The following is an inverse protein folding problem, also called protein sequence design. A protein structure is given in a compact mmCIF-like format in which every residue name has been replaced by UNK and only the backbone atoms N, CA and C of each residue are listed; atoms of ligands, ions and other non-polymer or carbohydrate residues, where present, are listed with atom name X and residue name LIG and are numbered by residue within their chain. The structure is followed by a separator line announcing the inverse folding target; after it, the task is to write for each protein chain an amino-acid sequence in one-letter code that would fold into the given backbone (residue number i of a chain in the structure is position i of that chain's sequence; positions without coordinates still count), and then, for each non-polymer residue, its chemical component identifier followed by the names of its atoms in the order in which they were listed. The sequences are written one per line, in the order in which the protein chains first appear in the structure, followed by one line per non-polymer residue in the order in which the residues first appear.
data_IF_671996146982
#
_entry.id   IF_671996146982
#
_cell.length_a   1.000
_cell.length_b   1.000
_cell.length_c   1.000
_cell.angle_alpha   90.00
_cell.angle_beta   90.00
_cell.angle_gamma   90.00
#
_symmetry.space_group_name_H-M   'P 1'
#
loop_
_entity.id
_entity.type
_entity.pdbx_description
1 polymer ?
#
# COMPACT_ATOMS: atom_id res chain seq x y z
N UNK A 1 24.36 54.12 18.59
CA UNK A 1 24.25 52.82 18.22
C UNK A 1 25.24 52.05 18.45
N UNK A 2 24.14 50.93 19.44
CA UNK A 2 24.85 49.63 19.74
C UNK A 2 24.37 48.52 18.79
N UNK A 3 25.74 47.90 18.55
CA UNK A 3 25.41 46.84 17.24
C UNK A 3 25.44 45.49 18.18
N UNK A 4 24.29 44.90 18.35
CA UNK A 4 23.88 43.55 18.79
C UNK A 4 24.53 42.63 18.03
N UNK A 5 25.75 42.34 18.66
CA UNK A 5 26.28 40.93 18.20
C UNK A 5 25.35 39.81 18.27
N UNK A 6 24.44 39.10 17.80
CA UNK A 6 23.72 37.76 18.05
C UNK A 6 24.65 36.40 17.40
N UNK A 7 24.52 36.30 19.42
CA UNK A 7 25.92 34.49 19.83
C UNK A 7 25.12 33.91 18.93
N UNK A 8 25.20 33.40 18.01
CA UNK A 8 24.12 32.31 17.04
C UNK A 8 24.92 31.10 17.61
N UNK A 9 24.63 30.54 18.65
CA UNK A 9 25.10 29.13 19.30
C UNK A 9 25.05 28.44 18.03
N UNK A 10 26.25 27.18 18.07
CA UNK A 10 25.87 26.23 17.32
C UNK A 10 25.49 25.06 17.16
N UNK A 11 24.45 24.96 16.33
CA UNK A 11 23.79 23.82 16.29
C UNK A 11 23.83 22.59 16.84
N UNK A 12 23.84 21.78 17.55
CA UNK A 12 23.94 20.60 18.31
C UNK A 12 24.04 19.34 17.31
N UNK A 13 25.01 19.18 17.35
CA UNK A 13 24.80 18.12 16.70
C UNK A 13 24.33 16.68 17.06
N UNK A 14 23.80 15.75 16.51
CA UNK A 14 23.03 14.58 17.32
C UNK A 14 24.35 13.30 16.90
N UNK A 15 24.97 13.55 16.40
CA UNK A 15 26.12 12.77 15.87
C UNK A 15 27.25 13.31 15.99
N UNK A 16 28.39 12.68 16.38
CA UNK A 16 29.66 13.53 16.17
C UNK A 16 30.69 13.01 15.13
N UNK A 17 31.05 13.88 14.40
CA UNK A 17 31.72 13.84 12.74
C UNK A 17 32.94 12.69 12.89
N UNK A 18 33.90 13.26 14.20
CA UNK A 18 35.12 12.45 14.40
C UNK A 18 34.83 11.08 14.67
N UNK A 19 33.82 10.58 15.63
CA UNK A 19 33.75 8.97 16.15
C UNK A 19 32.80 8.61 14.69
N UNK A 20 32.42 9.33 14.13
CA UNK A 20 31.90 8.75 13.19
C UNK A 20 32.68 8.13 11.54
N UNK A 21 33.75 8.95 11.47
CA UNK A 21 34.98 8.34 10.91
C UNK A 21 35.49 7.81 11.45
N UNK A 22 35.91 7.71 12.77
CA UNK A 22 36.98 6.67 13.59
C UNK A 22 36.57 5.04 13.21
N UNK A 23 34.87 5.26 13.63
CA UNK A 23 33.79 3.61 13.58
C UNK A 23 34.09 3.10 12.40
N UNK A 24 33.99 4.26 11.63
CA UNK A 24 33.77 3.81 9.87
C UNK A 24 35.38 2.82 9.77
N UNK A 25 36.44 3.41 9.79
CA UNK A 25 37.42 2.88 9.85
C UNK A 25 37.68 1.31 9.89
N UNK A 26 36.88 1.13 11.02
CA UNK A 26 36.96 -0.24 11.61
C UNK A 26 36.01 -0.80 10.76
N UNK A 27 35.66 -0.92 9.62
CA UNK A 27 34.69 -1.92 9.31
C UNK A 27 35.21 -2.01 7.70
N UNK A 28 35.31 -3.35 7.36
CA UNK A 28 35.93 -3.83 6.36
C UNK A 28 35.61 -3.60 4.94
N UNK A 29 35.88 -3.16 4.32
CA UNK A 29 35.04 -2.29 2.96
C UNK A 29 34.23 -1.09 2.98
N UNK A 30 34.30 -0.44 3.78
CA UNK A 30 34.10 0.84 4.04
C UNK A 30 34.86 1.98 3.75
N UNK A 31 34.90 2.31 2.63
CA UNK A 31 35.71 3.72 2.12
C UNK A 31 34.85 5.41 2.54
N UNK A 32 35.23 5.94 2.65
CA UNK A 32 34.80 7.62 2.65
C UNK A 32 35.39 8.15 1.97
N UNK A 33 33.97 8.66 1.07
CA UNK A 33 34.06 9.54 0.22
C UNK A 33 34.30 10.96 0.35
N UNK A 34 35.35 11.60 -0.05
CA UNK A 34 35.77 13.05 0.77
C UNK A 34 34.31 14.24 -0.62
N UNK A 35 33.77 15.15 0.32
CA UNK A 35 33.62 16.21 -0.27
C UNK A 35 32.59 16.68 -0.23
N UNK A 36 31.66 16.36 0.66
CA UNK A 36 29.71 16.59 0.77
C UNK A 36 28.90 17.98 1.54
N UNK A 37 30.22 18.35 2.35
CA UNK A 37 30.22 19.13 3.52
C UNK A 37 30.68 19.21 4.98
N UNK A 38 30.58 19.85 5.57
CA UNK A 38 30.51 19.65 6.97
C UNK A 38 30.15 18.50 7.94
N UNK A 39 28.83 19.19 7.76
CA UNK A 39 27.71 17.91 7.99
C UNK A 39 27.19 16.60 7.84
N UNK A 40 28.03 16.26 6.61
CA UNK A 40 27.48 14.86 5.52
C UNK A 40 28.60 14.35 5.41
N UNK A 41 28.61 13.08 5.96
CA UNK A 41 29.90 12.46 5.70
C UNK A 41 29.31 10.94 5.12
N UNK A 42 30.16 10.81 3.68
CA UNK A 42 29.58 9.83 2.83
C UNK A 42 30.78 8.49 2.92
N UNK A 43 30.18 7.34 2.60
CA UNK A 43 31.16 6.19 2.28
C UNK A 43 30.60 5.26 1.68
N UNK A 44 31.33 4.46 0.96
CA UNK A 44 31.61 3.61 -0.04
C UNK A 44 31.68 2.30 0.54
N UNK A 45 30.29 1.22 0.70
CA UNK A 45 30.53 -0.14 1.32
C UNK A 45 30.24 -1.06 0.23
N UNK A 46 31.33 -2.03 0.61
CA UNK A 46 31.47 -3.12 -0.72
C UNK A 46 31.26 -4.67 0.52
N UNK A 47 29.84 -4.97 0.44
CA UNK A 47 29.54 -6.48 0.98
C UNK A 47 30.88 -7.42 0.38
N UNK A 48 31.34 -7.90 1.58
CA UNK A 48 32.45 -8.71 1.32
C UNK A 48 31.34 -9.88 0.33
N UNK A 49 31.97 -10.63 -0.40
CA UNK A 49 31.89 -11.88 -0.85
C UNK A 49 32.09 -13.15 0.02
N UNK A 50 30.78 -13.87 0.48
CA UNK A 50 30.81 -14.75 1.36
C UNK A 50 31.37 -16.07 0.23
N UNK A 51 32.46 -16.47 0.24
CA UNK A 51 33.71 -17.40 -0.43
C UNK A 51 33.56 -18.38 0.79
N UNK A 52 33.17 -18.60 1.57
CA UNK A 52 33.92 -19.03 2.87
C UNK A 52 33.37 -20.41 2.87
N UNK A 53 31.71 -20.82 2.41
CA UNK A 53 31.18 -22.18 1.96
C UNK A 53 30.74 -22.54 1.11
N UNK A 54 32.43 -23.47 0.74
CA UNK A 54 32.15 -24.58 -0.61
C UNK A 54 31.78 -25.47 -0.49
N UNK A 55 30.13 -25.32 -0.19
CA UNK A 55 29.17 -26.49 0.39
C UNK A 55 28.50 -26.43 -1.52
N UNK A 56 29.17 -26.96 -2.45
CA UNK A 56 28.69 -27.43 -3.75
C UNK A 56 26.95 -28.14 -3.50
N UNK A 57 26.15 -27.52 -3.17
CA UNK A 57 24.69 -27.56 -3.59
C UNK A 57 24.21 -26.84 -3.89
N UNK A 58 23.17 -26.57 -4.88
CA UNK A 58 21.91 -25.85 -5.77
C UNK A 58 22.49 -24.57 -6.32
N UNK A 59 22.92 -24.29 -7.65
CA UNK A 59 23.09 -23.23 -8.28
C UNK A 59 22.25 -22.35 -8.87
N UNK A 60 21.01 -22.48 -8.36
CA UNK A 60 19.71 -21.53 -9.11
C UNK A 60 19.46 -20.39 -8.70
N UNK A 61 19.85 -20.32 -7.46
CA UNK A 61 19.01 -19.00 -6.87
C UNK A 61 19.92 -17.81 -6.04
N UNK A 62 20.97 -17.90 -6.20
CA UNK A 62 22.10 -17.02 -5.05
C UNK A 62 22.94 -16.13 -5.80
N UNK A 63 23.01 -15.89 -7.35
CA UNK A 63 24.22 -15.50 -7.59
C UNK A 63 23.32 -13.62 -7.44
N UNK A 64 23.59 -13.02 -6.42
CA UNK A 64 23.16 -11.74 -6.43
C UNK A 64 24.14 -11.10 -6.03
N UNK A 65 24.63 -10.35 -7.20
CA UNK A 65 25.60 -10.02 -7.23
C UNK A 65 25.80 -8.74 -6.22
N UNK A 66 26.39 -8.67 -5.18
CA UNK A 66 26.70 -8.12 -4.45
C UNK A 66 27.35 -6.33 -4.50
N UNK A 67 25.99 -5.75 -4.82
CA UNK A 67 26.09 -4.35 -5.34
C UNK A 67 26.86 -3.45 -4.54
N UNK A 68 27.62 -2.43 -4.56
CA UNK A 68 28.12 -1.50 -3.63
C UNK A 68 26.99 -0.59 -3.34
N UNK A 69 27.06 0.18 -2.05
CA UNK A 69 26.26 0.97 -1.29
C UNK A 69 26.63 2.58 -1.05
N UNK A 70 26.33 3.00 -1.21
CA UNK A 70 26.47 4.40 -0.91
C UNK A 70 25.71 4.88 0.49
N UNK A 71 26.14 5.46 1.65
CA UNK A 71 26.03 5.37 2.89
C UNK A 71 26.38 7.04 3.18
N UNK A 72 24.90 7.41 3.33
CA UNK A 72 24.94 9.45 3.75
C UNK A 72 24.82 9.29 5.16
N UNK A 73 25.67 9.95 6.12
CA UNK A 73 25.58 10.42 7.84
C UNK A 73 25.20 11.50 7.45
N UNK A 74 24.23 12.37 8.20
CA UNK A 74 23.50 13.37 8.14
C UNK A 74 24.32 14.04 9.71
N UNK A 75 24.69 14.17 10.22
CA UNK A 75 25.49 14.07 11.47
C UNK A 75 24.85 15.40 12.62
N UNK A 76 24.42 16.82 12.18
CA UNK A 76 23.10 17.40 12.58
C UNK A 76 21.82 17.02 13.06
N UNK A 77 21.47 16.02 11.61
CA UNK A 77 19.68 15.45 12.26
C UNK A 77 20.00 14.18 12.70
N UNK A 78 20.93 13.50 12.97
CA UNK A 78 20.88 11.87 12.97
C UNK A 78 20.24 11.13 11.60
N UNK A 79 20.17 12.21 10.50
CA UNK A 79 19.64 10.90 9.19
C UNK A 79 20.88 10.07 9.02
N UNK A 80 20.61 8.83 8.49
CA UNK A 80 21.30 7.79 7.71
C UNK A 80 20.73 7.64 6.42
N UNK A 81 21.02 8.16 5.20
CA UNK A 81 20.79 7.45 3.78
C UNK A 81 21.80 6.45 3.82
N UNK A 82 20.85 5.37 2.96
CA UNK A 82 21.36 4.26 2.23
C UNK A 82 21.03 4.06 0.55
N UNK A 83 21.83 4.10 -0.26
CA UNK A 83 21.55 4.41 -1.81
C UNK A 83 22.39 3.21 -2.36
N UNK A 84 21.58 2.34 -3.37
CA UNK A 84 22.40 1.05 -4.01
C UNK A 84 21.85 1.35 -5.42
N UNK A 85 22.43 0.94 -7.00
CA UNK A 85 22.07 0.85 -7.74
C UNK A 85 21.50 -1.03 -8.22
N UNK A 86 20.36 -0.77 -8.44
CA UNK A 86 20.11 -2.42 -9.07
C UNK A 86 19.16 -2.16 -10.36
N UNK A 87 19.52 -2.99 -11.10
CA UNK A 87 19.05 -3.02 -12.12
C UNK A 87 19.57 -1.54 -12.99
N UNK A 88 19.88 -0.67 -13.45
CA UNK A 88 19.58 0.45 -13.67
C UNK A 88 18.88 1.60 -13.28
N UNK A 89 18.68 1.24 -12.21
CA UNK A 89 17.71 2.03 -11.20
C UNK A 89 18.12 2.12 -9.84
N UNK A 90 18.60 3.76 -9.40
CA UNK A 90 18.73 3.69 -8.00
C UNK A 90 17.95 4.05 -7.48
N UNK A 91 18.13 2.84 -6.45
CA UNK A 91 17.09 2.81 -4.69
C UNK A 91 18.10 3.66 -3.59
N UNK A 92 17.24 3.85 -2.79
CA UNK A 92 17.47 4.82 -1.89
C UNK A 92 16.33 4.87 -0.79
N UNK A 93 16.54 4.21 0.84
CA UNK A 93 16.16 4.42 2.37
C UNK A 93 16.84 5.31 2.91
N UNK A 94 16.27 5.61 3.85
CA UNK A 94 16.71 6.96 5.09
C UNK A 94 16.33 5.88 6.39
N UNK A 95 16.81 6.33 7.46
CA UNK A 95 16.83 6.68 8.66
C UNK A 95 16.73 7.48 9.66
N UNK A 96 15.61 8.18 9.94
CA UNK A 96 16.09 9.36 10.64
C UNK A 96 16.13 9.45 12.45
N UNK A 97 16.51 10.26 13.06
CA UNK A 97 16.77 10.19 14.50
C UNK A 97 17.99 8.98 15.17
N UNK A 98 19.35 9.04 14.23
CA UNK A 98 20.27 7.75 14.79
C UNK A 98 21.16 8.67 15.34
N UNK A 99 21.22 8.70 16.69
CA UNK A 99 21.89 8.67 17.95
C UNK A 99 22.88 8.25 18.50
N UNK A 100 23.26 6.84 18.16
CA UNK A 100 24.26 5.82 18.76
C UNK A 100 25.29 5.29 17.25
N UNK A 101 26.12 5.49 17.59
CA UNK A 101 27.19 4.70 16.85
C UNK A 101 27.09 3.56 15.98
N UNK A 102 26.79 2.84 17.28
CA UNK A 102 26.54 0.83 16.89
C UNK A 102 25.16 1.08 16.17
N UNK A 103 24.04 1.35 16.34
CA UNK A 103 23.69 1.41 14.92
C UNK A 103 23.74 1.94 13.46
N UNK A 104 24.33 3.01 13.51
CA UNK A 104 25.75 3.47 12.39
C UNK A 104 26.58 2.35 11.85
N UNK A 105 27.39 1.79 13.03
CA UNK A 105 28.09 0.75 12.51
C UNK A 105 27.51 -0.64 11.96
N UNK A 106 26.21 -0.80 12.60
CA UNK A 106 25.44 -2.00 12.16
C UNK A 106 25.30 -1.79 10.46
N UNK A 107 24.96 -0.11 9.84
CA UNK A 107 24.31 -0.09 8.92
C UNK A 107 25.48 0.13 8.34
N UNK A 108 26.85 0.06 8.81
CA UNK A 108 28.06 0.65 7.18
C UNK A 108 28.23 -1.04 7.58
N UNK A 109 27.90 -2.01 8.21
CA UNK A 109 28.13 -3.11 7.88
C UNK A 109 27.36 -4.06 7.27
N UNK A 110 26.10 -3.72 7.17
CA UNK A 110 25.17 -4.48 6.23
C UNK A 110 24.15 -3.29 6.28
N UNK A 111 24.67 -2.56 5.34
CA UNK A 111 23.43 -1.51 4.07
C UNK A 111 22.55 -1.94 3.69
N UNK A 112 21.25 -1.78 4.50
CA UNK A 112 20.11 -2.09 4.14
C UNK A 112 19.60 -2.58 3.01
N UNK A 113 19.66 -3.66 2.52
CA UNK A 113 18.58 -3.60 0.49
C UNK A 113 17.93 -2.33 0.53
N UNK A 114 17.38 -2.15 -0.48
CA UNK A 114 16.16 -1.48 -0.79
C UNK A 114 15.06 -2.87 -0.61
N UNK A 115 14.38 -2.08 0.70
CA UNK A 115 12.89 -2.21 1.12
C UNK A 115 12.29 -1.85 -0.26
N UNK A 116 11.80 -2.43 -0.70
CA UNK A 116 10.36 -1.61 -1.86
C UNK A 116 9.86 -0.32 -0.74
N UNK A 117 9.72 0.60 -1.50
CA UNK A 117 9.38 1.67 -0.39
C UNK A 117 8.01 1.51 -0.49
N UNK A 118 7.14 0.79 0.37
CA UNK A 118 5.90 0.87 0.43
C UNK A 118 5.47 2.23 0.03
N UNK A 119 4.70 2.94 -0.81
CA UNK A 119 4.46 4.50 -0.74
C UNK A 119 3.48 4.77 0.28
N UNK A 120 3.02 4.20 1.21
CA UNK A 120 2.70 3.94 2.92
C UNK A 120 3.46 4.68 3.57
N UNK A 121 4.74 4.67 3.10
CA UNK A 121 5.35 4.81 4.19
C UNK A 121 6.11 6.28 4.54
N UNK A 122 5.84 6.94 3.63
CA UNK A 122 6.32 8.66 3.48
C UNK A 122 5.66 9.28 4.19
N UNK A 123 4.35 8.51 4.87
CA UNK A 123 3.36 9.73 5.60
C UNK A 123 3.50 9.68 7.32
N UNK A 124 4.04 9.11 8.15
CA UNK A 124 3.59 8.48 9.48
C UNK A 124 5.33 8.82 10.19
N UNK A 125 5.00 10.48 10.32
CA UNK A 125 6.69 10.60 11.41
C UNK A 125 5.92 10.49 13.32
N UNK A 126 6.37 9.80 13.68
CA UNK A 126 5.57 9.48 15.07
C UNK A 126 6.06 11.02 15.75
N UNK A 127 4.66 12.15 16.19
CA UNK A 127 4.63 13.35 16.42
C UNK A 127 3.39 13.16 17.43
N UNK A 128 3.10 11.95 18.56
CA UNK A 128 1.69 11.61 19.02
C UNK A 128 2.53 11.04 20.47
N UNK A 129 3.71 11.65 21.23
CA UNK A 129 3.21 10.91 23.14
C UNK A 129 3.78 12.25 23.39
N UNK A 130 2.84 12.88 24.37
CA UNK A 130 2.92 13.72 25.19
C UNK A 130 2.13 14.98 25.27
N UNK A 131 0.58 15.04 25.38
CA UNK A 131 0.16 16.23 25.71
C UNK A 131 -1.34 15.24 26.70
N UNK A 132 -1.02 15.32 27.66
CA UNK A 132 -2.24 15.30 28.84
C UNK A 132 -2.18 16.55 29.82
N UNK A 133 -3.36 16.72 30.17
CA UNK A 133 -3.69 17.53 31.26
C UNK A 133 -4.08 19.39 31.17
N UNK A 134 -4.71 19.92 30.68
CA UNK A 134 -5.49 20.59 31.16
C UNK A 134 -7.03 21.34 30.61
N UNK A 135 -7.87 21.38 31.06
CA UNK A 135 -9.06 21.93 30.31
C UNK A 135 -9.26 23.26 31.06
N UNK A 136 -8.83 24.35 30.32
CA UNK A 136 -9.74 26.09 30.24
C UNK A 136 -9.58 25.84 28.96
N UNK A 137 -11.06 26.65 28.69
CA UNK A 137 -11.65 27.12 27.56
C UNK A 137 -11.08 28.31 26.91
N UNK A 138 -10.18 28.32 25.66
CA UNK A 138 -9.52 28.72 24.90
C UNK A 138 -10.30 28.92 23.28
N UNK A 139 -10.48 30.24 22.75
CA UNK A 139 -11.03 30.75 21.54
C UNK A 139 -10.08 30.05 20.67
N UNK A 140 -10.94 30.20 19.56
CA UNK A 140 -10.41 29.08 18.16
C UNK A 140 -9.31 30.19 17.09
N UNK A 141 -9.03 31.40 17.65
CA UNK A 141 -8.36 32.54 16.86
C UNK A 141 -6.66 32.63 17.79
N UNK A 142 -6.82 31.94 18.75
CA UNK A 142 -5.24 31.57 19.31
C UNK A 142 -4.40 30.49 18.61
N UNK A 143 -5.47 29.32 17.91
CA UNK A 143 -4.36 28.55 18.02
C UNK A 143 -3.94 28.36 16.31
N UNK A 144 -4.48 29.42 16.04
CA UNK A 144 -3.88 29.59 14.29
C UNK A 144 -2.48 30.22 15.14
N UNK A 145 -2.27 31.17 15.86
CA UNK A 145 -0.82 32.07 15.84
C UNK A 145 0.24 31.00 16.38
N UNK A 146 -0.51 30.21 17.58
CA UNK A 146 0.81 28.90 18.32
C UNK A 146 1.16 28.21 16.99
N UNK A 147 0.33 27.62 16.15
CA UNK A 147 0.90 26.69 15.29
C UNK A 147 1.58 27.57 14.48
N UNK A 148 1.80 28.37 14.03
CA UNK A 148 3.25 28.88 13.17
C UNK A 148 4.32 29.59 13.67
N UNK A 149 4.15 29.58 15.00
CA UNK A 149 5.24 30.16 15.98
C UNK A 149 6.45 29.49 16.72
N UNK A 150 6.32 27.95 16.62
CA UNK A 150 7.11 27.23 16.89
C UNK A 150 8.07 26.96 16.07
N UNK A 151 9.63 27.34 16.04
CA UNK A 151 10.56 27.25 15.36
C UNK A 151 10.87 25.81 14.74
N UNK A 152 10.62 24.91 15.21
CA UNK A 152 11.29 23.35 15.19
C UNK A 152 10.02 23.20 14.17
N UNK A 153 9.03 23.57 13.56
CA UNK A 153 8.04 22.73 12.59
C UNK A 153 8.73 23.75 10.97
N UNK A 154 9.58 25.11 11.30
CA UNK A 154 10.46 25.47 9.75
C UNK A 154 11.69 24.80 9.99
N UNK A 155 11.98 24.09 10.69
CA UNK A 155 13.58 23.30 10.84
C UNK A 155 13.57 22.79 10.20
N UNK A 156 11.99 21.47 10.44
CA UNK A 156 11.97 19.89 10.02
C UNK A 156 11.35 20.46 7.92
N UNK A 157 10.68 21.49 7.81
CA UNK A 157 10.14 21.65 6.63
C UNK A 157 11.57 22.12 5.82
N UNK A 158 12.76 23.06 6.43
CA UNK A 158 13.78 23.35 6.05
C UNK A 158 14.96 22.07 5.63
N UNK A 159 14.81 21.20 6.34
CA UNK A 159 15.49 19.65 6.33
C UNK A 159 15.02 18.92 5.39
N UNK A 160 13.64 19.01 5.40
CA UNK A 160 12.73 18.50 4.48
C UNK A 160 13.02 18.82 2.44
N UNK A 161 13.37 20.23 2.67
CA UNK A 161 13.30 20.47 1.73
C UNK A 161 15.21 20.58 0.81
N UNK A 162 15.82 20.49 1.92
CA UNK A 162 17.16 20.13 1.54
C UNK A 162 17.50 18.93 1.12
N UNK A 163 16.39 17.60 1.58
CA UNK A 163 16.56 16.67 1.30
C UNK A 163 15.78 16.37 -0.22
N UNK A 164 14.80 17.04 -0.71
CA UNK A 164 14.28 17.46 -2.14
C UNK A 164 15.41 17.94 -3.04
N UNK A 165 16.02 18.62 -2.63
CA UNK A 165 16.85 19.40 -3.34
C UNK A 165 18.38 18.32 -3.83
N UNK A 166 18.55 17.76 -2.77
CA UNK A 166 19.88 16.87 -3.08
C UNK A 166 19.01 15.70 -3.95
N UNK A 167 17.61 15.26 -3.66
CA UNK A 167 17.58 14.32 -4.78
C UNK A 167 17.26 14.82 -6.44
N UNK A 168 16.65 16.21 -6.32
CA UNK A 168 16.72 16.69 -7.94
C UNK A 168 17.90 17.13 -8.26
N UNK A 169 19.08 17.55 -7.50
CA UNK A 169 20.43 17.47 -7.75
C UNK A 169 21.29 16.03 -8.43
N UNK A 170 20.48 15.26 -8.22
CA UNK A 170 21.38 13.82 -8.04
C UNK A 170 20.28 13.05 -9.92
N UNK A 171 19.09 13.59 -9.89
CA UNK A 171 18.72 13.30 -11.28
C UNK A 171 18.67 14.57 -12.23
N UNK A 172 19.22 15.49 -12.16
CA UNK A 172 19.97 16.13 -12.73
C UNK A 172 21.61 16.17 -13.61
N UNK A 173 22.62 15.05 -12.43
CA UNK A 173 23.68 14.83 -12.81
C UNK A 173 23.48 13.97 -13.58
N UNK A 174 22.61 13.13 -13.28
CA UNK A 174 22.13 11.42 -14.00
C UNK A 174 21.56 11.67 -15.37
N UNK A 175 20.70 13.16 -15.86
CA UNK A 175 19.92 13.24 -17.20
C UNK A 175 21.64 13.85 -18.32
N UNK A 176 22.45 14.87 -17.47
CA UNK A 176 23.63 15.14 -17.76
C UNK A 176 24.10 13.81 -18.45
N UNK A 177 23.98 13.26 -17.59
CA UNK A 177 25.32 12.19 -18.40
C UNK A 177 24.62 11.35 -19.57
N UNK A 178 23.09 10.73 -19.20
CA UNK A 178 22.26 10.50 -20.68
C UNK A 178 22.94 11.49 -21.84
N UNK A 179 22.67 12.45 -21.50
CA UNK A 179 22.70 13.73 -22.49
C UNK A 179 23.73 13.84 -23.53
N UNK A 180 24.88 13.33 -22.55
CA UNK A 180 26.41 13.22 -22.75
C UNK A 180 26.42 11.73 -23.75
N UNK A 181 25.74 11.09 -23.57
CA UNK A 181 25.94 9.48 -24.34
C UNK A 181 24.91 9.77 -25.54
N UNK A 182 24.11 10.43 -25.73
CA UNK A 182 23.64 11.09 -26.74
C UNK A 182 24.11 11.51 -27.86
N UNK A 183 25.06 12.64 -27.46
CA UNK A 183 26.01 13.27 -28.02
C UNK A 183 26.87 12.61 -28.57
N UNK A 184 27.78 11.56 -28.58
CA UNK A 184 28.28 10.70 -28.91
C UNK A 184 27.90 9.64 -29.58
N UNK A 185 26.58 9.15 -29.80
CA UNK A 185 26.30 8.51 -30.42
C UNK A 185 25.56 9.01 -31.97
N UNK A 186 25.53 10.25 -32.01
CA UNK A 186 24.92 10.90 -33.25
C UNK A 186 26.37 11.41 -34.05
N UNK A 187 27.64 11.49 -33.28
CA UNK A 187 29.01 11.21 -34.27
C UNK A 187 29.11 10.13 -34.66
N UNK A 188 28.68 9.07 -34.50
CA UNK A 188 29.47 7.79 -34.82
C UNK A 188 28.09 7.59 -36.17
N UNK A 189 26.82 8.07 -36.40
CA UNK A 189 26.14 7.66 -37.40
C UNK A 189 25.89 8.28 -38.92
N UNK A 190 26.98 8.94 -39.06
CA UNK A 190 27.21 9.53 -40.46
C UNK A 190 28.08 9.43 -41.49
N UNK A 191 28.34 8.05 -41.23
CA UNK A 191 28.83 7.29 -42.45
C UNK A 191 28.03 6.04 -42.96
N UNK A 192 26.69 5.96 -43.30
CA UNK A 192 26.36 4.87 -44.41
C UNK A 192 24.75 4.63 -44.64
N UNK A 193 25.20 5.71 -46.50
CA UNK A 193 23.99 5.13 -47.20
C UNK A 193 22.90 5.55 -47.22
N UNK A 194 22.71 6.45 -48.02
CA UNK A 194 21.43 6.71 -49.45
C UNK A 194 20.74 5.55 -49.56
N UNK A 195 19.64 5.57 -49.83
CA UNK A 195 18.93 5.70 -50.97
C UNK A 195 17.41 5.54 -51.09
N UNK A 196 16.46 6.52 -51.46
CA UNK A 196 15.12 6.18 -52.31
C UNK A 196 14.36 5.65 -51.45
N UNK A 197 12.68 5.98 -51.57
CA UNK A 197 12.00 6.56 -52.54
C UNK A 197 10.93 7.03 -51.96
N UNK A 198 10.19 7.78 -52.76
CA UNK A 198 9.06 8.91 -52.58
C UNK A 198 7.57 8.48 -52.29
N UNK A 199 6.90 9.64 -51.75
CA UNK A 199 5.42 9.73 -52.10
C UNK A 199 4.05 8.73 -52.14
N UNK A 200 3.03 9.09 -51.66
CA UNK A 200 2.21 10.19 -51.12
C UNK A 200 1.04 9.98 -50.53
N UNK A 201 0.34 11.50 -49.70
CA UNK A 201 -0.58 11.49 -49.03
C UNK A 201 -1.87 11.34 -49.83
N UNK A 202 -3.20 10.60 -48.70
CA UNK A 202 -4.57 11.34 -49.47
C UNK A 202 -5.19 11.68 -48.06
N UNK A 203 -6.39 12.62 -48.48
CA UNK A 203 -7.01 13.18 -47.35
C UNK A 203 -8.55 12.89 -47.21
N UNK A 204 -9.30 12.59 -46.71
CA UNK A 204 -10.79 12.87 -46.48
C UNK A 204 -11.26 12.54 -45.46
N UNK A 205 -12.41 13.31 -44.62
CA UNK A 205 -13.17 13.96 -44.10
C UNK A 205 -14.65 13.34 -44.71
N UNK A 206 -15.04 13.19 -43.62
CA UNK A 206 -16.50 13.06 -43.47
C UNK A 206 -17.23 13.01 -42.28
N UNK A 207 -18.05 14.00 -42.03
CA UNK A 207 -18.78 14.02 -40.99
C UNK A 207 -20.22 13.03 -40.88
N UNK A 208 -21.12 12.95 -39.76
CA UNK A 208 -22.15 11.82 -39.44
C UNK A 208 -22.41 10.90 -38.19
N UNK A 209 -22.61 11.73 -36.96
CA UNK A 209 -24.40 11.82 -36.87
C UNK A 209 -24.81 10.38 -36.87
N UNK A 210 -25.02 9.58 -35.79
CA UNK A 210 -26.12 9.00 -35.48
C UNK A 210 -25.88 7.93 -34.00
N UNK A 211 -27.18 8.55 -33.42
CA UNK A 211 -27.58 7.69 -32.67
C UNK A 211 -27.33 6.02 -31.62
N UNK A 212 -27.11 5.56 -30.44
CA UNK A 212 -27.27 4.53 -30.02
C UNK A 212 -28.58 4.00 -29.97
N UNK A 213 -28.42 2.68 -30.66
CA UNK A 213 -29.47 1.30 -30.77
C UNK A 213 -28.94 0.34 -29.58
N UNK A 214 -29.81 -0.58 -28.89
CA UNK A 214 -29.81 -1.44 -28.59
C UNK A 214 -29.54 -2.90 -29.23
N UNK A 215 -28.62 -3.80 -29.09
CA UNK A 215 -28.38 -4.88 -29.53
C UNK A 215 -28.36 -6.31 -28.95
N UNK A 216 -29.36 -6.98 -29.93
CA UNK A 216 -29.57 -8.04 -30.02
C UNK A 216 -28.80 -8.53 -30.75
N UNK A 217 -28.21 -9.76 -30.97
CA UNK A 217 -27.11 -10.79 -31.66
C UNK A 217 -26.64 -10.51 -33.58
N UNK A 218 -25.19 -10.64 -33.45
CA UNK A 218 -25.00 -11.54 -34.37
C UNK A 218 -23.15 -11.26 -34.37
N UNK A 219 -22.72 -12.85 -35.09
CA UNK A 219 -21.79 -12.81 -35.20
C UNK A 219 -20.76 -12.36 -36.12
N UNK A 220 -19.18 -12.52 -35.87
CA UNK A 220 -18.18 -12.23 -36.72
C UNK A 220 -16.93 -11.43 -36.07
N UNK A 221 -16.14 -12.45 -36.18
CA UNK A 221 -14.44 -12.41 -36.83
C UNK A 221 -13.48 -11.71 -35.52
N UNK A 222 -12.61 -12.35 -34.66
CA UNK A 222 -11.49 -12.30 -33.93
C UNK A 222 -10.40 -11.90 -34.58
N UNK A 223 -9.80 -11.00 -34.49
CA UNK A 223 -8.03 -10.71 -34.52
C UNK A 223 -7.56 -11.40 -33.32
N UNK A 224 -6.57 -11.97 -33.89
CA UNK A 224 -5.28 -12.25 -32.56
C UNK A 224 -4.71 -11.07 -31.53
N UNK A 225 -4.97 -11.00 -30.62
CA UNK A 225 -4.27 -10.05 -29.39
C UNK A 225 -3.44 -11.11 -28.58
N UNK A 226 -2.88 -10.81 -28.17
CA UNK A 226 -1.33 -11.45 -27.99
C UNK A 226 -1.33 -11.74 -26.18
N UNK A 227 -2.39 -12.85 -25.32
CA UNK A 227 -2.29 -12.89 -24.53
C UNK A 227 -1.64 -13.13 -23.32
N UNK A 228 -1.81 -12.26 -22.36
CA UNK A 228 -0.97 -11.88 -21.16
C UNK A 228 -1.78 -12.83 -20.17
N UNK A 229 -1.14 -13.89 -19.62
CA UNK A 229 -2.01 -14.72 -19.11
C UNK A 229 -2.85 -14.16 -18.03
N UNK A 230 -3.76 -13.99 -17.41
CA UNK A 230 -4.62 -13.64 -16.53
C UNK A 230 -5.15 -14.95 -15.44
N UNK A 231 -4.30 -15.98 -14.71
CA UNK A 231 -4.95 -16.86 -14.40
C UNK A 231 -5.79 -16.68 -13.29
N UNK A 232 -7.53 -16.45 -13.38
CA UNK A 232 -8.27 -16.85 -13.16
C UNK A 232 -8.17 -18.37 -12.09
N UNK A 233 -8.83 -18.48 -10.81
CA UNK A 233 -9.29 -19.79 -10.52
C UNK A 233 -10.57 -20.12 -9.99
N UNK A 234 -10.79 -21.41 -10.27
CA UNK A 234 -12.26 -21.55 -9.13
C UNK A 234 -11.82 -22.49 -8.32
N UNK A 235 -12.31 -22.76 -6.87
CA UNK A 235 -12.66 -23.70 -6.17
C UNK A 235 -13.92 -23.82 -5.28
N UNK A 236 -14.22 -24.82 -4.93
CA UNK A 236 -15.24 -25.15 -4.11
C UNK A 236 -14.85 -25.66 -2.84
N UNK A 237 -15.43 -25.53 -1.94
CA UNK A 237 -15.99 -25.76 -0.49
C UNK A 237 -17.18 -25.95 0.42
N UNK A 238 -17.45 -27.18 0.87
CA UNK A 238 -19.05 -27.42 0.87
C UNK A 238 -20.01 -26.28 1.29
N UNK A 239 -21.07 -26.40 0.18
CA UNK A 239 -21.92 -25.26 -0.30
C UNK A 239 -21.67 -23.57 -0.91
N UNK A 240 -19.88 -23.60 -1.34
CA UNK A 240 -19.57 -22.53 -1.12
C UNK A 240 -18.79 -22.66 -2.38
N UNK A 241 -18.88 -22.08 -3.60
CA UNK A 241 -17.85 -21.49 -4.63
C UNK A 241 -17.05 -20.60 -5.04
N UNK A 242 -16.06 -20.29 -5.12
CA UNK A 242 -14.88 -19.23 -4.82
C UNK A 242 -14.67 -19.00 -6.17
N UNK A 243 -14.50 -17.53 -6.86
CA UNK A 243 -13.76 -16.37 -7.67
C UNK A 243 -13.09 -15.72 -7.13
N UNK A 244 -11.87 -15.45 -7.78
CA UNK A 244 -10.74 -14.64 -7.41
C UNK A 244 -9.60 -14.13 -8.24
N UNK A 245 -9.22 -13.07 -8.56
CA UNK A 245 -8.04 -12.72 -9.37
C UNK A 245 -7.20 -11.86 -8.13
N UNK A 246 -6.39 -12.49 -8.00
CA UNK A 246 -4.99 -11.85 -6.50
C UNK A 246 -3.45 -11.84 -7.68
N UNK A 247 -2.98 -11.53 -7.51
CA UNK A 247 -1.20 -11.26 -7.45
C UNK A 247 -0.30 -13.01 -7.64
N UNK A 248 0.04 -13.64 -8.49
CA UNK A 248 0.46 -14.73 -8.53
C UNK A 248 0.74 -15.56 -6.90
N UNK A 249 1.45 -14.89 -6.52
CA UNK A 249 2.46 -15.59 -5.33
C UNK A 249 0.97 -15.46 -4.88
N UNK A 250 0.73 -14.60 -4.21
CA UNK A 250 -1.08 -14.75 -3.30
C UNK A 250 -1.55 -15.87 -3.60
N UNK A 251 -2.18 -15.95 -5.01
CA UNK A 251 -2.92 -16.89 -5.45
C UNK A 251 -2.98 -18.60 -4.98
N UNK A 252 -1.15 -18.58 -5.00
CA UNK A 252 -0.86 -20.09 -4.70
C UNK A 252 -1.35 -20.25 -3.14
N UNK A 253 -0.99 -18.95 -2.24
CA UNK A 253 -1.54 -19.03 -0.99
C UNK A 253 -3.14 -19.38 -0.63
N UNK A 254 -3.74 -19.12 -1.28
CA UNK A 254 -5.38 -18.91 -1.07
C UNK A 254 -5.71 -20.16 -1.83
N UNK A 255 -5.20 -20.79 -2.84
CA UNK A 255 -5.28 -22.08 -3.15
C UNK A 255 -4.62 -22.96 -2.24
N UNK A 256 -3.91 -23.11 -1.49
CA UNK A 256 -3.00 -24.17 -0.07
C UNK A 256 -4.76 -23.88 0.86
N UNK A 257 -4.75 -22.61 0.99
CA UNK A 257 -5.65 -22.63 2.54
C UNK A 257 -7.21 -23.00 1.83
N UNK A 258 -7.49 -22.90 0.62
CA UNK A 258 -8.86 -23.88 0.39
C UNK A 258 -8.72 -24.82 -0.33
N UNK A 259 -8.05 -25.72 -0.71
CA UNK A 259 -7.61 -26.76 -0.59
C UNK A 259 -7.10 -27.22 1.14
N UNK A 260 -7.02 -26.79 1.97
CA UNK A 260 -7.06 -27.00 3.69
C UNK A 260 -8.00 -27.28 4.01
N UNK A 261 -8.46 -25.71 3.92
CA UNK A 261 -10.71 -25.78 4.26
C UNK A 261 -11.22 -27.07 3.62
N UNK A 262 -10.79 -27.34 2.35
CA UNK A 262 -12.04 -28.09 1.74
C UNK A 262 -11.84 -29.61 2.68
N UNK A 263 -10.51 -29.98 3.05
CA UNK A 263 -9.95 -31.53 3.66
C UNK A 263 -10.48 -31.12 5.39
N UNK A 264 -10.46 -29.65 5.66
CA UNK A 264 -10.71 -29.76 7.09
C UNK A 264 -12.52 -29.88 6.86
N UNK A 265 -12.89 -30.10 6.16
CA UNK A 265 -15.01 -29.80 5.82
C UNK A 265 -15.26 -28.69 6.76
N UNK A 266 -15.15 -27.25 6.40
CA UNK A 266 -15.60 -26.00 7.25
C UNK A 266 -16.08 -25.32 5.90
N UNK A 267 -17.13 -24.88 6.73
CA UNK A 267 -18.08 -23.86 5.82
C UNK A 267 -17.49 -22.51 6.15
N UNK A 268 -16.88 -21.93 4.91
CA UNK A 268 -16.44 -20.56 4.66
C UNK A 268 -17.63 -19.30 5.11
N UNK A 269 -18.05 -18.55 6.03
CA UNK A 269 -18.90 -17.71 6.13
C UNK A 269 -18.55 -16.15 5.66
N UNK A 270 -17.57 -15.95 5.72
CA UNK A 270 -16.47 -14.71 5.43
C UNK A 270 -15.11 -14.40 4.74
N UNK A 271 -15.21 -13.88 3.39
CA UNK A 271 -13.91 -13.84 2.74
C UNK A 271 -12.93 -12.47 3.05
N UNK A 272 -12.33 -11.88 3.69
CA UNK A 272 -11.87 -10.47 3.33
C UNK A 272 -10.48 -10.67 2.69
N UNK A 273 -10.16 -9.24 1.90
CA UNK A 273 -9.12 -9.47 0.91
C UNK A 273 -8.40 -7.63 1.52
N UNK A 274 -7.06 -7.70 1.28
CA UNK A 274 -6.64 -6.45 0.53
C UNK A 274 -5.74 -6.12 -0.42
N UNK A 275 -5.61 -7.53 -1.27
CA UNK A 275 -5.08 -8.01 -2.19
C UNK A 275 -3.63 -8.53 -2.47
N UNK A 276 -3.04 -8.48 -0.98
CA UNK A 276 -1.76 -8.87 -0.65
C UNK A 276 -2.18 -10.34 0.53
N UNK A 277 -2.89 -10.02 1.47
CA UNK A 277 -3.42 -10.61 2.01
C UNK A 277 -4.75 -11.31 2.17
N UNK A 278 -5.20 -12.21 2.75
CA UNK A 278 -6.87 -12.83 2.77
C UNK A 278 -7.27 -13.76 3.99
N UNK A 279 -7.98 -13.03 4.42
CA UNK A 279 -9.26 -14.05 5.87
C UNK A 279 -9.80 -15.16 5.35
N UNK A 280 -9.92 -16.12 5.92
CA UNK A 280 -10.85 -16.75 5.89
C UNK A 280 -11.91 -17.00 6.87
N UNK A 281 -13.06 -16.62 7.11
CA UNK A 281 -13.90 -16.67 8.60
C UNK A 281 -14.67 -18.08 8.42
N UNK A 282 -14.55 -18.87 9.16
CA UNK A 282 -15.32 -20.07 9.49
C UNK A 282 -16.48 -20.23 10.34
N UNK A 283 -17.62 -20.65 9.75
CA UNK A 283 -18.95 -20.96 10.53
C UNK A 283 -19.28 -20.75 11.66
N UNK A 284 -17.91 -21.71 12.17
CA UNK A 284 -17.55 -21.92 13.94
C UNK A 284 -16.20 -21.02 14.61
N UNK A 285 -16.40 -19.32 14.05
CA UNK A 285 -15.57 -18.77 14.04
C UNK A 285 -14.00 -18.72 13.93
N UNK A 286 -13.33 -20.27 13.69
CA UNK A 286 -12.11 -20.04 13.34
C UNK A 286 -11.71 -19.68 11.72
N UNK A 287 -10.09 -19.15 11.96
CA UNK A 287 -10.01 -18.77 10.53
C UNK A 287 -8.56 -19.29 9.97
N UNK A 288 -8.81 -19.37 8.65
CA UNK A 288 -7.11 -19.19 8.00
C UNK A 288 -7.35 -17.75 7.70
N UNK A 289 -5.77 -18.04 6.91
CA UNK A 289 -5.14 -16.71 7.06
C UNK A 289 -3.58 -16.48 6.12
N UNK A 290 -4.22 -16.28 4.36
CA UNK A 290 -2.65 -16.27 4.15
C UNK A 290 -1.88 -14.98 4.89
N UNK A 291 -0.18 -15.17 4.40
CA UNK A 291 0.72 -13.95 4.68
C UNK A 291 0.07 -12.57 4.16
N UNK A 292 0.91 -11.54 4.62
CA UNK A 292 0.67 -10.06 4.35
C UNK A 292 -0.70 -9.50 4.82
N UNK A 293 -1.75 -9.96 5.61
CA UNK A 293 -2.66 -9.78 6.32
C UNK A 293 -1.86 -8.35 7.53
N UNK A 294 -2.54 -7.72 7.82
CA UNK A 294 -2.28 -6.53 9.16
C UNK A 294 -1.38 -7.27 10.28
N UNK A 295 -0.27 -7.14 10.56
CA UNK A 295 0.67 -8.07 11.50
C UNK A 295 -0.39 -7.99 13.36
N UNK A 296 -1.18 -6.32 13.41
CA UNK A 296 -1.37 -6.26 14.59
C UNK A 296 -2.75 -7.56 14.32
N UNK A 297 -3.52 -7.14 13.73
CA UNK A 297 -4.95 -8.70 13.53
C UNK A 297 -4.26 -10.01 13.44
N UNK A 298 -2.85 -10.23 12.47
CA UNK A 298 -2.29 -11.19 12.84
C UNK A 298 -2.14 -11.89 14.33
N UNK A 299 -1.49 -11.26 14.73
CA UNK A 299 -1.41 -11.16 16.50
C UNK A 299 -2.53 -11.73 17.48
N UNK A 300 -3.59 -10.60 16.92
CA UNK A 300 -4.53 -11.06 17.59
C UNK A 300 -5.65 -12.31 17.14
N UNK A 301 -5.34 -12.72 15.57
CA UNK A 301 -6.06 -13.78 15.15
C UNK A 301 -5.48 -14.83 15.98
N UNK A 302 -3.92 -15.16 16.09
CA UNK A 302 -3.13 -16.37 16.17
C UNK A 302 -3.46 -16.43 18.13
N UNK A 303 -3.70 -15.32 18.61
CA UNK A 303 -4.11 -15.70 20.30
C UNK A 303 -5.29 -16.42 20.46
N UNK A 304 -6.72 -15.96 19.54
CA UNK A 304 -7.60 -16.28 19.46
C UNK A 304 -8.11 -17.90 18.96
N UNK A 305 -7.09 -18.32 18.23
CA UNK A 305 -7.27 -19.68 18.02
C UNK A 305 -7.48 -20.88 18.93
N UNK A 306 -7.04 -20.67 20.45
CA UNK A 306 -7.35 -21.12 21.72
C UNK A 306 -8.49 -20.60 22.20
N UNK A 307 -9.17 -19.50 21.76
CA UNK A 307 -10.20 -19.00 22.74
C UNK A 307 -11.91 -19.45 22.93
N UNK A 308 -12.39 -19.37 23.27
CA UNK A 308 -13.83 -19.83 23.38
C UNK A 308 -14.35 -19.24 22.46
N UNK A 309 -15.39 -19.94 21.58
CA UNK A 309 -16.26 -19.39 20.91
C UNK A 309 -16.72 -17.88 20.49
N UNK A 310 -17.42 -17.55 22.17
CA UNK A 310 -17.15 -15.79 22.54
C UNK A 310 -16.65 -15.05 21.82
N UNK A 311 -15.49 -15.23 22.37
CA UNK A 311 -13.87 -14.34 21.88
C UNK A 311 -13.59 -14.56 20.27
N UNK A 312 -14.05 -15.34 19.69
CA UNK A 312 -13.49 -15.62 18.82
C UNK A 312 -14.35 -14.46 17.27
N UNK A 313 -13.67 -14.21 16.23
CA UNK A 313 -14.04 -13.06 15.23
C UNK A 313 -15.71 -13.69 14.32
N UNK A 314 -16.48 -12.84 14.16
CA UNK A 314 -17.63 -12.91 13.85
C UNK A 314 -17.57 -12.20 12.28
N UNK A 315 -17.03 -10.88 12.11
CA UNK A 315 -16.66 -10.37 10.95
C UNK A 315 -15.26 -10.03 10.61
N UNK A 316 -14.72 -9.63 9.68
CA UNK A 316 -13.03 -9.12 9.40
C UNK A 316 -13.42 -7.94 8.08
N UNK A 317 -12.80 -7.17 7.68
CA UNK A 317 -12.74 -6.58 7.12
C UNK A 317 -11.41 -6.09 6.67
N UNK A 318 -10.68 -5.54 5.94
CA UNK A 318 -9.38 -5.34 5.35
C UNK A 318 -9.57 -4.69 4.89
N UNK A 319 -8.12 -3.65 4.80
CA UNK A 319 -8.04 -2.40 3.84
C UNK A 319 -6.81 -2.24 3.54
N UNK A 320 -6.32 -1.51 2.37
CA UNK A 320 -5.12 -0.76 2.43
C UNK A 320 -3.76 0.01 3.63
N UNK A 321 -2.97 0.17 3.07
CA UNK A 321 -2.19 0.95 4.51
C UNK A 321 -2.16 -0.29 5.67
N UNK A 322 -2.86 -1.71 5.81
CA UNK A 322 -2.45 -2.16 7.11
C UNK A 322 -3.74 -1.64 8.10
N UNK A 323 -4.65 -1.04 7.21
CA UNK A 323 -6.29 -1.63 7.99
C UNK A 323 -6.92 -2.42 7.93
N UNK A 324 -7.80 -2.53 9.07
CA UNK A 324 -8.40 -3.65 9.45
C UNK A 324 -9.72 -3.42 10.75
N UNK A 325 -10.68 -3.87 10.31
CA UNK A 325 -12.09 -4.15 11.36
C UNK A 325 -12.11 -6.28 11.76
N UNK A 326 -12.22 -5.58 12.75
CA UNK A 326 -12.50 -7.72 13.38
C UNK A 326 -13.56 -6.99 14.37
N UNK A 327 -14.61 -7.78 14.61
CA UNK A 327 -15.72 -8.02 15.44
C UNK A 327 -15.58 -9.34 15.96
N UNK A 328 -16.04 -9.84 17.11
CA UNK A 328 -15.78 -10.96 17.93
C UNK A 328 -17.39 -11.33 17.86
N UNK A 329 -17.62 -12.36 18.32
CA UNK A 329 -18.86 -13.46 18.74
C UNK A 329 -19.68 -12.67 20.52
N UNK A 330 -18.46 -11.97 21.17
CA UNK A 330 -19.29 -11.65 22.08
C UNK A 330 -18.99 -9.87 22.67
N UNK A 331 -19.48 -9.17 21.15
CA UNK A 331 -19.80 -8.06 20.96
C UNK A 331 -18.93 -7.01 21.06
N UNK A 332 -17.34 -7.73 21.26
CA UNK A 332 -16.44 -6.80 21.40
C UNK A 332 -15.31 -6.04 19.74
N UNK A 333 -14.53 -5.52 19.76
CA UNK A 333 -14.31 -5.67 18.50
C UNK A 333 -13.02 -4.72 18.40
N UNK A 334 -11.76 -4.73 17.14
CA UNK A 334 -10.78 -4.52 17.38
C UNK A 334 -10.34 -4.04 15.97
N UNK A 335 -9.57 -2.70 15.92
CA UNK A 335 -9.44 -1.79 14.66
C UNK A 335 -8.18 -1.04 14.60
N UNK A 336 -7.77 -1.04 13.19
CA UNK A 336 -7.07 -0.11 13.02
C UNK A 336 -7.29 1.05 11.33
N UNK A 337 -7.54 1.91 11.92
CA UNK A 337 -8.02 2.90 10.58
C UNK A 337 -8.37 4.51 11.33
N UNK A 338 -8.96 5.39 10.51
CA UNK A 338 -8.28 6.66 10.67
C UNK A 338 -9.28 7.57 11.86
N UNK A 339 -8.90 7.86 12.16
CA UNK A 339 -9.76 9.18 13.58
C UNK A 339 -10.73 8.86 13.67
N UNK A 340 -11.30 9.47 12.40
CA UNK A 340 -12.73 9.48 12.50
C UNK A 340 -14.03 8.25 12.80
N UNK A 341 -12.89 7.04 11.75
CA UNK A 341 -13.79 5.97 12.18
C UNK A 341 -13.60 5.72 13.47
N UNK A 342 -12.60 5.56 14.60
CA UNK A 342 -12.36 5.34 15.86
C UNK A 342 -13.43 6.25 16.73
N UNK A 343 -14.02 7.28 16.37
CA UNK A 343 -15.07 7.71 16.88
C UNK A 343 -16.22 7.04 17.01
N UNK A 344 -16.76 6.90 15.46
CA UNK A 344 -18.14 6.34 15.30
C UNK A 344 -17.88 4.97 15.88
N UNK A 345 -17.04 4.15 15.92
CA UNK A 345 -16.45 2.71 16.71
C UNK A 345 -16.88 2.53 17.95
N UNK A 346 -16.57 3.98 19.14
CA UNK A 346 -16.11 4.08 20.29
C UNK A 346 -17.77 4.09 20.58
N UNK A 347 -18.18 4.95 20.03
CA UNK A 347 -19.92 5.36 19.96
C UNK A 347 -20.50 3.82 19.89
N UNK A 348 -20.09 3.03 18.96
CA UNK A 348 -21.43 1.95 18.75
C UNK A 348 -20.72 1.05 19.84
N UNK A 349 -19.54 0.92 20.38
CA UNK A 349 -18.93 -0.25 21.74
C UNK A 349 -19.96 0.50 22.59
N UNK A 350 -20.13 2.16 23.39
CA UNK A 350 -20.34 2.12 24.14
C UNK A 350 -22.19 2.26 24.34
N UNK A 351 -22.65 1.93 23.04
CA UNK A 351 -24.23 1.64 22.69
C UNK A 351 -24.99 -0.35 22.80
N UNK A 352 -23.71 -0.41 22.68
CA UNK A 352 -23.46 -2.18 22.89
C UNK A 352 -23.94 -2.46 21.02
N UNK A 353 -23.85 -2.12 20.48
CA UNK A 353 -24.15 -2.45 18.83
C UNK A 353 -22.43 -2.17 18.24
N UNK A 354 -22.31 -2.70 17.64
CA UNK A 354 -21.27 -2.83 16.97
C UNK A 354 -22.05 -2.46 15.64
N UNK A 355 -20.89 -2.21 14.21
CA UNK A 355 -22.02 -2.07 13.24
C UNK A 355 -21.86 -3.50 12.15
N UNK A 356 -23.00 -3.66 11.70
CA UNK A 356 -23.09 -4.80 10.74
C UNK A 356 -21.71 -5.32 9.53
N UNK A 357 -20.91 -3.97 9.26
CA UNK A 357 -20.43 -4.07 8.06
C UNK A 357 -19.54 -3.01 8.44
N UNK A 358 -18.21 -2.86 7.68
CA UNK A 358 -16.81 -1.98 7.51
C UNK A 358 -16.32 -2.27 6.32
N UNK A 359 -16.59 -0.76 5.68
CA UNK A 359 -15.51 -1.20 4.37
C UNK A 359 -14.68 -0.04 4.12
N UNK A 360 -13.55 -0.40 3.41
CA UNK A 360 -12.29 0.61 3.44
C UNK A 360 -12.02 1.22 2.23
N UNK A 361 -12.03 2.44 1.71
CA UNK A 361 -12.11 3.12 0.23
C UNK A 361 -10.91 3.14 -0.13
N UNK A 362 -10.11 3.85 -1.27
CA UNK A 362 -9.51 4.29 -1.73
C UNK A 362 -8.18 5.43 -1.26
N UNK A 363 -8.61 5.64 -0.09
CA UNK A 363 -7.64 6.69 0.72
C UNK A 363 -7.90 5.96 2.00
N UNK A 364 -7.05 6.45 3.10
CA UNK A 364 -6.64 5.95 4.56
C UNK A 364 -7.73 6.53 5.46
N UNK A 365 -8.20 7.59 4.92
CA UNK A 365 -9.68 8.24 5.47
C UNK A 365 -11.04 7.76 5.04
N UNK A 366 -10.75 6.94 4.20
CA UNK A 366 -11.86 7.17 3.14
C UNK A 366 -12.63 5.47 4.16
N UNK A 367 -13.83 5.55 4.25
CA UNK A 367 -14.52 4.62 5.25
C UNK A 367 -16.18 4.32 5.22
N UNK A 368 -16.75 3.74 4.75
CA UNK A 368 -18.48 3.20 5.21
C UNK A 368 -18.53 2.42 6.08
N UNK A 369 -19.52 2.48 7.08
CA UNK A 369 -20.24 1.89 8.09
C UNK A 369 -21.35 1.60 8.21
N UNK A 370 -21.68 0.23 8.00
CA UNK A 370 -23.58 -0.07 7.93
C UNK A 370 -23.61 -0.42 9.07
N UNK A 371 -24.80 -0.22 9.85
CA UNK A 371 -25.18 -1.09 11.11
C UNK A 371 -26.34 -1.75 11.15
N UNK A 372 -26.77 -2.67 12.44
CA UNK A 372 -27.91 -3.48 12.35
C UNK A 372 -29.24 -3.29 11.60
N UNK A 373 -29.72 -2.00 12.06
CA UNK A 373 -30.32 -1.48 11.75
C UNK A 373 -30.90 -0.66 10.00
N UNK A 374 -30.14 -1.20 9.46
CA UNK A 374 -29.35 -0.61 7.96
C UNK A 374 -29.35 0.48 7.91
N UNK A 375 -29.37 1.91 8.55
CA UNK A 375 -28.78 2.54 8.67
C UNK A 375 -26.91 2.99 7.85
N UNK A 376 -26.41 3.52 8.20
CA UNK A 376 -24.97 4.15 7.31
C UNK A 376 -24.29 5.23 7.76
N UNK A 377 -23.02 5.04 7.75
CA UNK A 377 -22.39 6.58 7.55
C UNK A 377 -21.13 5.87 7.12
N UNK A 378 -20.56 7.33 6.25
CA UNK A 378 -19.43 7.01 5.45
C UNK A 378 -18.47 8.21 6.04
N UNK A 379 -17.32 8.57 5.43
CA UNK A 379 -16.55 10.11 5.15
C UNK A 379 -15.33 9.32 4.48
N UNK A 380 -14.60 10.50 4.05
CA UNK A 380 -13.60 10.85 2.66
C UNK A 380 -13.58 11.12 2.06
N UNK A 381 -12.90 11.53 0.88
CA UNK A 381 -12.91 12.04 -0.40
C UNK A 381 -12.65 10.57 -1.38
N UNK A 382 -12.31 9.34 -0.87
CA UNK A 382 -12.53 8.46 -2.09
C UNK A 382 -13.42 7.14 -2.30
N UNK A 383 -15.01 8.39 -1.66
CA UNK A 383 -16.15 7.70 -1.74
C UNK A 383 -16.72 7.98 -3.49
N UNK A 384 -16.58 6.82 -4.13
CA UNK A 384 -17.50 6.54 -5.50
C UNK A 384 -18.29 7.60 -5.48
N UNK A 385 -18.43 8.36 -6.50
CA UNK A 385 -19.75 9.50 -7.08
C UNK A 385 -20.93 8.50 -7.23
N UNK A 386 -20.29 7.33 -8.47
CA UNK A 386 -22.08 6.26 -8.44
C UNK A 386 -21.91 5.96 -7.60
N UNK A 387 -21.61 5.84 -6.17
CA UNK A 387 -22.08 4.77 -5.27
C UNK A 387 -22.65 6.09 -4.36
N UNK A 388 -22.61 7.14 -4.21
CA UNK A 388 -23.05 8.45 -4.00
C UNK A 388 -24.49 8.66 -4.27
N UNK A 389 -24.72 8.80 -5.88
CA UNK A 389 -25.32 8.54 -7.02
C UNK A 389 -26.60 7.39 -6.55
N UNK A 390 -26.04 6.34 -6.42
CA UNK A 390 -26.93 4.90 -5.56
C UNK A 390 -27.57 5.42 -4.79
N UNK A 391 -26.63 5.78 -4.07
CA UNK A 391 -27.43 5.90 -2.17
C UNK A 391 -28.27 6.87 -2.16
N UNK A 392 -28.34 8.01 -2.84
CA UNK A 392 -29.43 8.96 -3.54
C UNK A 392 -30.80 8.58 -3.83
N UNK A 393 -30.42 7.66 -4.83
CA UNK A 393 -31.39 7.36 -6.15
C UNK A 393 -32.51 5.97 -5.12
N UNK A 394 -31.75 5.68 -3.94
CA UNK A 394 -32.98 4.49 -3.02
C UNK A 394 -33.61 5.66 -2.05
N UNK A 395 -33.54 6.58 -1.86
CA UNK A 395 -34.35 7.90 -0.97
C UNK A 395 -33.44 7.66 0.39
N UNK A 396 -32.27 7.10 0.65
CA UNK A 396 -31.48 7.04 1.80
C UNK A 396 -32.03 5.94 2.70
N UNK A 397 -32.96 5.30 2.03
CA UNK A 397 -32.98 3.60 2.88
C UNK A 397 -32.48 2.98 4.18
N UNK A 398 -32.51 2.59 5.08
CA UNK A 398 -32.13 2.13 5.75
C UNK A 398 -32.30 0.81 5.84
N UNK A 399 -31.89 -0.19 5.08
CA UNK A 399 -32.32 -1.67 4.21
C UNK A 399 -30.88 -2.33 3.76
N UNK A 400 -29.86 -1.72 4.34
CA UNK A 400 -28.41 -1.74 4.19
C UNK A 400 -27.74 -2.88 5.14
N UNK A 401 -27.22 -4.33 4.20
CA UNK A 401 -26.63 -5.53 4.83
C UNK A 401 -25.27 -5.37 4.86
N UNK A 402 -24.14 -5.34 3.95
CA UNK A 402 -23.41 -5.18 3.20
C UNK A 402 -22.58 -4.04 2.44
N UNK A 403 -21.47 -3.20 2.32
CA UNK A 403 -21.30 -2.89 1.65
C UNK A 403 -19.34 -3.13 1.52
N UNK A 404 -18.92 -3.12 0.36
CA UNK A 404 -17.41 -3.07 -0.03
C UNK A 404 -16.68 -2.26 -1.13
N UNK A 405 -15.79 -1.47 -0.53
CA UNK A 405 -15.06 -0.75 -1.05
C UNK A 405 -14.06 -1.20 -1.85
N UNK A 406 -13.29 -1.14 -3.14
CA UNK A 406 -11.99 -1.17 -3.29
C UNK A 406 -11.09 -0.01 -3.70
N UNK A 407 -9.79 0.26 -3.59
CA UNK A 407 -9.34 0.41 -3.88
C UNK A 407 -8.85 1.84 -5.29
N UNK A 408 -9.61 1.46 -6.08
CA UNK A 408 -9.52 1.81 -7.51
C UNK A 408 -11.26 2.51 -7.66
N UNK A 409 -11.98 2.22 -7.11
CA UNK A 409 -13.11 3.13 -6.65
C UNK A 409 -14.39 1.93 -7.03
N UNK A 410 -14.09 0.80 -7.22
CA UNK A 410 -15.19 -0.36 -7.07
C UNK A 410 -15.95 -0.27 -5.68
N UNK A 411 -16.99 -0.76 -5.65
CA UNK A 411 -18.45 -1.07 -4.84
C UNK A 411 -18.83 -1.86 -5.22
N UNK A 412 -19.54 -2.53 -4.00
CA UNK A 412 -20.10 -3.70 -3.59
C UNK A 412 -21.32 -3.30 -2.81
N UNK A 413 -22.53 -3.33 -3.08
CA UNK A 413 -24.12 -3.14 -2.07
C UNK A 413 -25.04 -4.09 -1.96
N UNK A 414 -25.07 -4.50 -0.82
CA UNK A 414 -25.94 -5.73 -0.96
C UNK A 414 -27.30 -5.16 0.06
N UNK A 415 -28.50 -5.04 -0.03
CA UNK A 415 -29.63 -4.77 0.97
C UNK A 415 -30.39 -6.15 1.10
N UNK A 416 -31.08 -5.71 2.45
CA UNK A 416 -32.04 -6.82 3.17
C UNK A 416 -32.84 -7.82 2.66
N UNK A 417 -33.37 -7.15 1.74
CA UNK A 417 -34.49 -7.67 0.44
C UNK A 417 -33.51 -8.33 -0.60
N UNK A 418 -32.34 -8.81 -0.72
CA UNK A 418 -31.01 -9.21 -1.58
C UNK A 418 -31.05 -8.86 -2.65
N UNK A 419 -31.63 -7.66 -3.07
CA UNK A 419 -30.65 -7.14 -3.80
C UNK A 419 -29.50 -6.65 -4.48
N UNK A 420 -28.82 -6.60 -5.04
CA UNK A 420 -27.66 -6.19 -5.34
C UNK A 420 -27.32 -5.40 -6.08
N UNK A 421 -25.67 -4.26 -5.72
CA UNK A 421 -25.14 -3.46 -6.98
C UNK A 421 -24.10 -3.51 -6.30
N UNK A 422 -23.21 -2.69 -7.79
CA UNK A 422 -22.02 -2.57 -8.21
C UNK A 422 -21.88 -2.02 -8.86
N UNK A 423 -20.32 -0.99 -8.95
CA UNK A 423 -20.02 -0.47 -9.70
C UNK A 423 -18.22 -0.13 -9.72
N UNK A 424 -17.48 0.70 -11.04
CA UNK A 424 -16.40 0.61 -10.48
C UNK A 424 -15.35 -0.88 -11.18
N UNK A 425 -16.48 -1.74 -11.76
CA UNK A 425 -15.30 -3.15 -11.36
C UNK A 425 -14.66 -3.03 -13.05
N UNK A 426 -13.64 -4.40 -13.18
CA UNK A 426 -13.65 -5.05 -14.45
C UNK A 426 -14.54 -5.33 -15.24
N UNK A 427 -14.64 -5.00 -16.42
CA UNK A 427 -15.37 -6.30 -17.42
C UNK A 427 -15.47 -7.42 -17.50
N UNK A 428 -14.19 -7.79 -17.21
CA UNK A 428 -13.58 -9.19 -16.94
C UNK A 428 -14.61 -9.91 -15.23
N UNK A 429 -14.71 -9.11 -14.20
CA UNK A 429 -15.36 -9.40 -13.06
C UNK A 429 -17.05 -9.10 -13.40
N UNK A 430 -16.98 -7.85 -13.77
CA UNK A 430 -18.67 -7.68 -14.70
C UNK A 430 -19.19 -8.97 -14.94
N UNK A 431 -18.32 -10.13 -16.09
CA UNK A 431 -18.74 -11.35 -16.92
C UNK A 431 -19.07 -11.92 -15.91
N UNK A 432 -17.89 -12.19 -14.75
CA UNK A 432 -18.13 -13.17 -13.92
C UNK A 432 -19.50 -13.14 -12.84
N UNK A 433 -19.79 -12.42 -12.92
CA UNK A 433 -20.94 -11.93 -11.84
C UNK A 433 -22.02 -12.28 -12.74
N UNK A 434 -22.41 -11.71 -14.15
CA UNK A 434 -22.96 -12.08 -14.50
C UNK A 434 -23.69 -13.74 -15.22
N UNK A 435 -22.35 -14.35 -14.89
CA UNK A 435 -22.57 -15.48 -15.13
C UNK A 435 -23.14 -16.49 -13.96
N UNK A 436 -22.37 -15.92 -12.38
CA UNK A 436 -22.74 -16.75 -11.56
C UNK A 436 -24.31 -16.00 -10.73
N UNK A 437 -24.65 -15.06 -11.54
CA UNK A 437 -26.26 -14.75 -11.23
C UNK A 437 -27.20 -15.35 -11.96
N UNK A 438 -26.87 -15.52 -13.25
CA UNK A 438 -27.42 -16.51 -14.14
C UNK A 438 -27.92 -17.92 -13.32
N UNK A 439 -26.82 -18.74 -12.89
CA UNK A 439 -26.68 -20.23 -12.25
C UNK A 439 -26.86 -20.19 -10.84
N UNK A 440 -26.74 -19.26 -9.91
CA UNK A 440 -26.42 -19.06 -8.17
C UNK A 440 -26.72 -17.87 -7.83
N UNK A 441 -25.94 -17.76 -6.88
CA UNK A 441 -26.55 -16.60 -5.38
C UNK A 441 -25.25 -16.46 -5.27
N UNK A 442 -25.02 -14.88 -5.19
CA UNK A 442 -23.74 -14.10 -4.80
C UNK A 442 -24.46 -13.83 -2.90
N UNK A 443 -22.85 -14.60 -2.28
CA UNK A 443 -23.04 -14.16 -1.15
C UNK A 443 -22.72 -12.95 -0.84
N UNK A 444 -21.27 -12.73 -0.99
CA UNK A 444 -20.29 -11.63 -1.11
C UNK A 444 -19.18 -11.51 -1.79
N UNK A 445 -18.67 -9.89 -2.32
CA UNK A 445 -17.28 -9.98 -2.69
C UNK A 445 -16.62 -8.69 -2.29
N UNK A 446 -15.51 -9.12 -1.77
CA UNK A 446 -14.41 -8.05 -1.51
C UNK A 446 -13.47 -7.62 -2.40
N UNK A 447 -12.84 -6.65 -2.57
CA UNK A 447 -11.58 -5.83 -3.19
C UNK A 447 -10.50 -5.10 -2.38
N UNK A 448 -9.35 -5.75 -3.62
CA UNK A 448 -8.07 -5.89 -2.91
C UNK A 448 -6.92 -4.99 -3.61
N UNK A 449 -6.17 -4.87 -3.60
CA UNK A 449 -5.21 -3.66 -4.06
C UNK A 449 -4.79 -4.29 -5.76
N UNK A 450 -4.64 -3.40 -7.02
CA UNK A 450 -3.85 -4.02 -8.14
C UNK A 450 -5.31 -4.40 -8.86
N UNK A 451 -6.73 -4.28 -8.83
CA UNK A 451 -8.02 -4.87 -9.32
C UNK A 451 -8.09 -6.25 -8.76
N UNK A 452 -7.58 -6.51 -7.52
CA UNK A 452 -7.38 -7.86 -7.28
C UNK A 452 -9.12 -7.86 -6.17
N UNK A 453 -9.92 -8.94 -6.53
CA UNK A 453 -11.43 -9.35 -5.86
C UNK A 453 -11.08 -10.42 -5.37
N UNK A 454 -11.94 -10.85 -4.72
CA UNK A 454 -12.42 -12.29 -4.08
C UNK A 454 -14.38 -12.49 -4.32
N UNK A 455 -14.93 -13.22 -4.27
CA UNK A 455 -16.24 -13.62 -4.77
C UNK A 455 -16.24 -14.79 -4.00
N UNK A 456 -17.62 -14.83 -3.71
CA UNK A 456 -17.88 -16.21 -2.48
C UNK A 456 -19.03 -16.41 -3.04
N UNK A 457 -20.08 -17.45 -3.54
CA UNK A 457 -21.43 -17.74 -4.14
C UNK A 457 -21.85 -19.02 -4.18
N UNK A 458 -23.01 -19.44 -4.61
CA UNK A 458 -23.35 -21.15 -4.31
C UNK A 458 -24.29 -20.68 -5.84
N UNK A 459 -24.05 -22.56 -6.16
CA UNK A 459 -24.67 -22.84 -7.72
C UNK A 459 -26.30 -23.30 -7.18
N UNK A 460 -26.89 -23.22 -7.76
CA UNK A 460 -28.53 -24.16 -7.84
C UNK A 460 -28.24 -25.11 -7.61
#
# INVERSE_FOLDING_TARGET
MSTIKSQHRPPSLKLNPAAVRERAKGIPSCQEIPGQGEFVISFLVMMPRNDANGNHHDVSQQQQVSTPARVNVFVDSGTIGTCRVMNGTVRQSFRKNVNSLDVLERLLRHPEGPMEINESLIGLTDDDDEEENHPERRTTDDMIAQRLSSPTTIQKELELANVGLAILQGEREKLEKHLRQLGQDDSTTTLSQSKSTTSPMSTRSGYGDSRHPQHEDTDGRGHDESSVASSTSESSVHGCEFHFKLPVDVMKQVDQCLRDIAKMDKIVKNVATNGRGTVFLYGNGGVAYTPSIPKALYQKLRQLRSSSYASRPSFVALGTRDRYYVAFNDGTADWKGPHALDKILKKCLASDKLPRSVAFGSTYDTFFVVFHDGSWQYQGRGIPETLEEKLASRDDRADLVSLNLGPSGEWFLKAENGRMWWSGITQDLDSVLSKILKEGYLHSMDFGENGSYFVTYENE
#
